data_IF_336454927510
#
_entry.id   IF_336454927510
#
_cell.length_a   1.000
_cell.length_b   1.000
_cell.length_c   1.000
_cell.angle_alpha   90.00
_cell.angle_beta   90.00
_cell.angle_gamma   90.00
#
_symmetry.space_group_name_H-M   'P 1'
#
loop_
_entity.id
_entity.type
_entity.pdbx_description
1 polymer ?
#
# COMPACT_ATOMS: atom_id res chain seq x y z
N UNK A 1 -35.57 6.06 37.90
CA UNK A 1 -34.93 5.97 36.69
C UNK A 1 -33.38 5.74 36.84
N UNK A 2 -32.61 4.51 36.80
CA UNK A 2 -31.78 3.65 36.91
C UNK A 2 -30.68 4.72 36.47
N UNK A 3 -29.70 4.87 37.71
CA UNK A 3 -28.19 5.46 37.82
C UNK A 3 -27.39 4.40 37.76
N UNK A 4 -27.03 3.17 37.01
CA UNK A 4 -26.67 2.22 36.76
C UNK A 4 -26.34 1.92 35.44
N UNK A 5 -27.38 2.49 35.01
CA UNK A 5 -26.98 2.23 33.17
C UNK A 5 -26.22 3.45 32.68
N UNK A 6 -26.25 4.44 32.50
CA UNK A 6 -25.60 5.59 32.58
C UNK A 6 -23.68 5.45 32.89
N UNK A 7 -23.15 4.95 33.76
CA UNK A 7 -22.08 4.48 34.21
C UNK A 7 -21.23 3.40 32.93
N UNK A 8 -22.11 2.46 32.53
CA UNK A 8 -21.72 1.62 31.56
C UNK A 8 -21.70 2.18 30.40
N UNK A 9 -22.43 2.91 29.96
CA UNK A 9 -22.28 3.61 28.25
C UNK A 9 -21.48 4.75 28.45
N UNK A 10 -21.03 5.10 29.42
CA UNK A 10 -19.54 6.24 29.39
C UNK A 10 -18.71 5.43 29.49
N UNK A 11 -18.49 4.27 30.00
CA UNK A 11 -17.45 3.14 30.21
C UNK A 11 -17.13 2.85 28.86
N UNK A 12 -17.96 1.99 28.05
CA UNK A 12 -18.20 1.72 26.60
C UNK A 12 -17.57 2.66 25.45
N UNK A 13 -18.08 4.18 25.68
CA UNK A 13 -17.56 5.01 25.19
C UNK A 13 -16.01 5.49 24.94
N UNK A 14 -15.98 5.77 26.01
CA UNK A 14 -14.43 5.65 26.33
C UNK A 14 -13.13 4.16 26.17
N UNK A 15 -13.83 3.45 26.58
CA UNK A 15 -13.35 2.02 25.86
C UNK A 15 -12.69 2.07 24.14
N UNK A 16 -13.64 2.70 23.39
CA UNK A 16 -13.66 2.70 22.01
C UNK A 16 -13.00 3.69 21.18
N UNK A 17 -12.55 5.01 22.22
CA UNK A 17 -11.53 6.29 21.72
C UNK A 17 -10.11 6.31 22.54
N UNK A 18 -9.05 4.91 22.27
CA UNK A 18 -8.03 5.12 22.79
C UNK A 18 -7.69 6.44 22.29
N UNK A 19 -6.68 6.83 22.53
CA UNK A 19 -5.80 8.19 22.40
C UNK A 19 -5.59 8.23 21.23
N UNK A 20 -6.07 9.11 20.61
CA UNK A 20 -6.26 9.48 18.90
C UNK A 20 -5.09 10.25 18.79
N UNK A 21 -3.76 9.41 18.51
CA UNK A 21 -2.80 9.77 17.84
C UNK A 21 -2.10 10.54 16.64
N UNK A 22 -2.97 11.87 16.96
CA UNK A 22 -2.07 12.53 15.58
C UNK A 22 -0.87 12.93 15.27
N UNK A 23 -0.31 11.34 14.40
CA UNK A 23 1.24 12.17 14.13
C UNK A 23 1.28 13.37 13.48
N UNK A 24 1.93 14.00 13.75
CA UNK A 24 2.39 15.22 13.32
C UNK A 24 3.29 15.00 12.26
N UNK A 25 3.34 15.37 11.08
CA UNK A 25 4.24 14.79 9.54
C UNK A 25 3.63 13.77 9.05
N UNK A 26 2.85 12.96 9.08
CA UNK A 26 1.94 12.37 8.51
C UNK A 26 1.33 12.53 7.13
N UNK A 27 1.42 11.75 6.05
CA UNK A 27 0.51 12.00 4.69
C UNK A 27 -0.85 11.57 5.01
N UNK A 28 -1.49 12.07 5.06
CA UNK A 28 -3.24 11.83 4.90
C UNK A 28 -3.69 11.42 4.03
N UNK A 29 -4.53 10.37 4.07
CA UNK A 29 -4.95 9.88 3.02
C UNK A 29 -5.61 10.39 1.39
N UNK A 30 -6.24 11.97 2.31
CA UNK A 30 -6.53 12.56 1.04
C UNK A 30 -5.44 13.45 0.39
N UNK A 31 -4.42 13.97 1.30
CA UNK A 31 -3.14 14.08 0.38
C UNK A 31 -2.48 13.76 -0.44
N UNK A 32 -2.13 12.22 -0.45
CA UNK A 32 -1.61 10.81 -1.17
C UNK A 32 -2.37 11.05 -2.40
N UNK A 33 -3.73 10.95 -1.95
CA UNK A 33 -4.85 11.07 -3.49
C UNK A 33 -4.52 12.23 -4.24
N UNK A 34 -4.49 13.64 -3.82
CA UNK A 34 -4.30 14.14 -4.41
C UNK A 34 -3.06 14.59 -5.45
N UNK A 35 -1.89 14.08 -4.67
CA UNK A 35 -0.43 13.77 -5.05
C UNK A 35 -0.77 12.91 -6.57
N UNK A 36 -1.74 11.82 -6.44
CA UNK A 36 -1.55 11.10 -7.49
C UNK A 36 -2.42 11.70 -8.47
N UNK A 37 -3.51 11.83 -8.14
CA UNK A 37 -4.66 12.71 -9.04
C UNK A 37 -4.10 12.91 -10.29
N UNK A 38 -2.76 13.58 -10.75
CA UNK A 38 -2.54 13.95 -11.78
C UNK A 38 -1.79 12.72 -13.07
N UNK A 39 -1.26 11.46 -11.88
CA UNK A 39 -0.81 10.46 -12.78
C UNK A 39 -1.77 9.46 -13.08
N UNK A 40 -3.46 9.77 -12.92
CA UNK A 40 -4.16 8.59 -13.13
C UNK A 40 -4.74 8.63 -14.38
N UNK A 41 -4.72 7.46 -15.14
CA UNK A 41 -4.81 7.06 -16.44
C UNK A 41 -6.60 6.42 -16.55
N UNK A 42 -7.06 7.01 -17.90
CA UNK A 42 -8.88 6.88 -17.78
C UNK A 42 -8.95 6.03 -18.98
N UNK A 43 -8.47 6.31 -20.01
CA UNK A 43 -8.26 4.66 -21.01
C UNK A 43 -7.54 5.00 -22.37
N UNK A 44 -6.79 4.17 -23.23
CA UNK A 44 -7.34 2.87 -22.81
C UNK A 44 -6.57 2.01 -22.24
N UNK A 45 -6.63 0.82 -21.58
CA UNK A 45 -6.02 -0.34 -21.30
C UNK A 45 -5.03 -0.83 -22.32
N UNK A 46 -3.65 -0.89 -22.10
CA UNK A 46 -2.90 -1.72 -22.84
C UNK A 46 -2.82 -3.00 -22.97
N UNK A 47 -2.37 -3.13 -24.60
CA UNK A 47 -2.81 -4.59 -25.28
C UNK A 47 -1.80 -5.70 -24.09
N UNK A 48 -1.98 -6.75 -24.04
CA UNK A 48 -1.18 -7.56 -23.35
C UNK A 48 -1.22 -9.11 -23.15
N UNK A 49 -0.92 -10.16 -22.38
CA UNK A 49 -0.55 -11.55 -22.11
C UNK A 49 -2.18 -11.34 -21.53
N UNK A 50 -3.06 -10.54 -20.97
CA UNK A 50 -4.55 -10.91 -20.67
C UNK A 50 -4.39 -11.90 -19.04
N UNK A 51 -4.39 -12.92 -18.78
CA UNK A 51 -4.22 -13.68 -17.82
C UNK A 51 -2.59 -14.49 -17.54
N UNK A 52 -1.95 -14.23 -16.63
CA UNK A 52 -0.47 -14.93 -16.25
C UNK A 52 -0.60 -15.39 -15.01
N UNK A 53 0.55 -16.47 -14.69
CA UNK A 53 -0.14 -16.97 -13.63
C UNK A 53 0.22 -15.99 -12.35
N UNK A 54 -0.21 -16.55 -10.91
CA UNK A 54 -0.46 -15.55 -9.88
C UNK A 54 1.19 -15.31 -9.52
N UNK A 55 1.68 -14.33 -9.19
CA UNK A 55 2.52 -13.17 -8.86
C UNK A 55 3.10 -12.96 -7.50
N UNK A 56 3.96 -11.98 -7.08
CA UNK A 56 4.95 -11.22 -5.87
C UNK A 56 5.52 -10.06 -6.45
N UNK A 57 5.18 -9.02 -6.04
CA UNK A 57 6.15 -7.76 -5.81
C UNK A 57 6.48 -7.49 -4.62
N UNK A 58 8.06 -6.86 -4.34
CA UNK A 58 8.33 -7.07 -3.39
C UNK A 58 9.34 -5.55 -2.93
N UNK A 59 9.50 -4.93 -2.39
CA UNK A 59 10.20 -3.92 -1.42
C UNK A 59 10.39 -4.17 -0.10
N UNK A 60 12.21 -4.19 -0.41
CA UNK A 60 13.01 -4.44 0.91
C UNK A 60 13.33 -2.82 1.46
N UNK A 61 14.01 -2.71 2.88
CA UNK A 61 14.40 -1.48 3.25
C UNK A 61 15.78 -1.09 2.60
N UNK A 62 16.17 -2.06 2.12
CA UNK A 62 17.39 -1.68 1.64
C UNK A 62 17.32 -0.95 -0.34
N UNK A 63 16.21 -0.47 -0.17
CA UNK A 63 15.48 -0.09 -1.46
C UNK A 63 15.76 -1.34 -2.89
N UNK A 64 16.19 -2.35 -2.22
CA UNK A 64 16.18 -3.92 -3.34
C UNK A 64 14.32 -4.00 -3.40
N UNK A 65 13.98 -3.89 -4.76
CA UNK A 65 13.18 -4.74 -5.29
C UNK A 65 12.72 -5.70 -6.20
N UNK A 66 11.58 -6.12 -6.29
CA UNK A 66 11.28 -7.55 -6.77
C UNK A 66 9.86 -7.07 -7.95
N UNK A 67 9.81 -7.02 -9.40
CA UNK A 67 8.64 -6.80 -9.81
C UNK A 67 7.99 -8.22 -10.16
N UNK A 68 6.81 -8.12 -10.86
CA UNK A 68 5.57 -8.89 -10.57
C UNK A 68 6.22 -9.73 -11.61
N UNK A 69 6.92 -9.81 -12.66
CA UNK A 69 7.58 -10.81 -13.81
C UNK A 69 9.65 -11.07 -12.94
N UNK A 70 9.50 -11.14 -12.14
CA UNK A 70 10.16 -11.40 -10.85
C UNK A 70 12.02 -10.47 -11.79
N UNK A 71 11.91 -9.30 -11.95
CA UNK A 71 12.74 -8.41 -12.24
C UNK A 71 13.05 -8.52 -10.77
N UNK A 72 14.73 -7.96 -10.01
CA UNK A 72 14.77 -7.59 -9.28
C UNK A 72 16.01 -6.39 -9.76
N UNK A 73 15.80 -5.31 -9.02
CA UNK A 73 16.91 -3.88 -9.02
C UNK A 73 16.53 -3.52 -7.52
N UNK A 74 17.50 -2.32 -7.60
CA UNK A 74 18.00 -1.69 -6.39
C UNK A 74 17.38 -0.30 -6.70
N UNK A 75 16.69 0.48 -6.34
CA UNK A 75 16.39 1.82 -6.32
C UNK A 75 16.38 3.10 -5.16
N UNK A 76 17.39 3.74 -4.89
CA UNK A 76 17.41 4.54 -3.84
C UNK A 76 16.84 5.99 -4.04
N UNK A 77 15.08 5.44 -3.09
CA UNK A 77 13.95 6.73 -3.47
C UNK A 77 14.01 7.90 -2.82
N UNK A 78 14.38 9.17 -3.64
CA UNK A 78 14.22 10.30 -2.55
C UNK A 78 13.40 10.19 -1.64
N UNK A 79 13.99 10.26 -0.29
CA UNK A 79 13.17 10.46 0.82
C UNK A 79 11.52 11.62 1.05
N UNK A 80 12.32 12.58 0.17
CA UNK A 80 10.84 13.49 -0.02
C UNK A 80 9.79 13.05 -0.94
N UNK A 81 9.71 12.15 -1.82
CA UNK A 81 8.75 11.42 -2.68
C UNK A 81 8.36 10.36 -1.94
N UNK A 82 7.08 9.71 -2.36
CA UNK A 82 6.14 8.97 -2.55
C UNK A 82 6.84 7.01 -3.78
N UNK A 83 7.33 6.42 -3.31
CA UNK A 83 7.46 5.40 -4.36
C UNK A 83 5.96 4.40 -4.64
N UNK A 84 5.56 4.73 -5.57
CA UNK A 84 4.46 3.92 -5.89
C UNK A 84 4.47 2.50 -6.30
N UNK A 85 4.36 1.46 -5.35
CA UNK A 85 4.33 0.56 -5.85
C UNK A 85 3.57 0.02 -6.85
N UNK A 86 2.43 -0.20 -6.56
CA UNK A 86 1.33 -0.28 -7.44
C UNK A 86 0.40 0.01 -7.27
N UNK A 87 -0.59 0.23 -8.30
CA UNK A 87 -1.30 1.07 -8.60
C UNK A 87 -2.27 0.69 -10.34
N UNK A 88 -3.64 0.39 -10.17
CA UNK A 88 -4.48 0.12 -11.43
C UNK A 88 -4.19 0.99 -12.90
N UNK A 89 -4.20 0.42 -13.75
CA UNK A 89 -4.29 1.20 -15.16
C UNK A 89 -4.88 2.56 -14.74
N UNK A 90 -6.50 1.95 -14.96
CA UNK A 90 -7.74 2.94 -14.73
C UNK A 90 -7.80 3.23 -13.64
N UNK A 91 -7.94 4.52 -13.44
CA UNK A 91 -8.66 5.47 -11.72
C UNK A 91 -7.67 4.66 -10.97
N UNK A 92 -8.46 4.87 -9.82
CA UNK A 92 -7.41 4.92 -8.55
C UNK A 92 -8.71 4.25 -7.63
N UNK A 93 -8.93 3.11 -7.56
CA UNK A 93 -9.83 2.27 -6.89
C UNK A 93 -9.01 1.49 -5.47
N UNK A 94 -7.46 1.38 -6.10
CA UNK A 94 -6.83 1.21 -4.49
C UNK A 94 -5.45 0.93 -5.12
N UNK A 95 -4.13 1.56 -4.35
CA UNK A 95 -3.06 1.54 -4.40
C UNK A 95 -2.20 1.08 -3.16
N UNK A 96 -0.86 0.75 -3.31
CA UNK A 96 0.34 0.57 -2.47
C UNK A 96 1.07 1.76 -2.71
N UNK A 97 1.37 2.40 -1.48
CA UNK A 97 2.73 3.52 -1.94
C UNK A 97 3.85 3.11 -0.77
N UNK A 98 5.19 3.51 -0.76
CA UNK A 98 6.19 3.64 0.07
C UNK A 98 6.85 4.91 0.53
N UNK A 99 6.70 5.29 2.13
CA UNK A 99 7.91 6.30 1.89
C UNK A 99 9.29 5.92 2.86
N UNK A 100 10.23 6.96 2.22
CA UNK A 100 11.55 6.60 2.62
C UNK A 100 12.37 7.65 3.03
N UNK A 101 13.05 6.57 3.89
CA UNK A 101 14.20 7.68 4.58
C UNK A 101 15.56 7.40 4.98
N UNK A 102 16.17 8.20 5.31
CA UNK A 102 18.01 8.10 5.12
C UNK A 102 18.59 7.08 6.06
N UNK A 103 18.97 6.19 5.92
CA UNK A 103 19.41 5.39 6.64
C UNK A 103 21.04 4.49 6.53
N UNK A 104 21.78 4.94 7.62
CA UNK A 104 23.52 4.64 7.27
C UNK A 104 24.44 5.75 6.83
N UNK A 105 24.33 5.18 5.55
CA UNK A 105 25.51 5.88 4.51
C UNK A 105 24.63 7.00 4.26
N UNK A 106 25.69 8.10 3.46
CA UNK A 106 25.27 9.69 2.88
C UNK A 106 24.18 8.48 1.87
N UNK A 107 23.30 9.13 1.32
CA UNK A 107 22.11 8.63 0.22
C UNK A 107 21.87 7.27 0.02
N UNK A 108 22.02 6.18 1.40
CA UNK A 108 21.33 5.20 1.27
C UNK A 108 19.86 5.33 1.95
N UNK A 109 18.72 4.84 1.37
CA UNK A 109 17.18 5.11 1.87
C UNK A 109 16.86 3.86 2.00
N UNK A 110 16.02 3.78 2.97
CA UNK A 110 14.74 2.85 2.91
C UNK A 110 13.74 2.92 3.44
N UNK A 111 12.77 2.09 3.41
CA UNK A 111 11.56 2.30 3.29
C UNK A 111 11.08 2.24 4.75
N UNK A 112 10.71 3.91 4.93
CA UNK A 112 10.37 4.01 6.62
C UNK A 112 8.88 3.73 6.56
N UNK A 113 8.08 3.65 5.39
CA UNK A 113 6.22 3.49 6.04
C UNK A 113 5.93 2.94 4.19
N UNK A 114 4.55 2.29 4.83
CA UNK A 114 3.87 1.82 3.35
C UNK A 114 2.87 2.50 3.85
N UNK A 115 1.90 2.69 3.06
CA UNK A 115 0.33 2.87 2.82
C UNK A 115 -0.24 2.14 1.25
N UNK A 116 -1.41 1.86 2.28
CA UNK A 116 -2.46 0.70 1.56
C UNK A 116 -3.77 1.26 1.06
N UNK A 117 -4.08 1.73 0.10
CA UNK A 117 -5.59 2.07 -0.18
C UNK A 117 -6.16 0.89 -0.39
N UNK A 118 -7.41 0.47 0.26
CA UNK A 118 -8.46 -1.08 -0.32
C UNK A 118 -9.98 0.00 -1.04
N UNK A 119 -10.11 -0.77 -1.25
CA UNK A 119 -11.60 -0.27 -2.44
C UNK A 119 -12.93 0.23 -1.17
N UNK A 120 -13.61 1.07 -1.31
CA UNK A 120 -14.37 1.83 -0.58
C UNK A 120 -13.64 2.74 0.41
N UNK A 121 -12.81 3.32 -0.49
CA UNK A 121 -11.53 4.33 0.29
C UNK A 121 -11.08 3.69 1.90
N UNK A 122 -11.27 2.64 2.07
CA UNK A 122 -9.98 2.31 3.54
C UNK A 122 -8.99 2.26 3.06
N UNK A 123 -8.00 2.87 3.90
CA UNK A 123 -6.61 2.99 4.08
C UNK A 123 -6.28 2.55 5.50
N UNK A 124 -4.78 2.15 5.13
CA UNK A 124 -3.95 1.80 6.35
C UNK A 124 -2.88 2.26 6.16
N UNK A 125 -1.16 2.41 7.09
CA UNK A 125 -0.27 2.86 7.34
C UNK A 125 0.45 1.63 8.25
N UNK A 126 1.44 1.61 7.65
CA UNK A 126 2.51 0.87 8.23
C UNK A 126 3.47 1.26 8.59
N UNK A 127 4.53 1.34 9.33
CA UNK A 127 5.48 1.74 9.72
C UNK A 127 6.55 0.65 10.39
N UNK A 128 7.50 0.78 9.26
CA UNK A 128 8.48 -0.24 9.15
C UNK A 128 10.13 -0.53 9.72
N UNK A 129 9.98 -0.50 11.13
CA UNK A 129 11.17 -0.34 11.94
C UNK A 129 11.54 -1.17 12.51
N UNK A 130 12.40 -1.26 13.74
CA UNK A 130 12.27 -2.82 14.73
C UNK A 130 10.59 -3.69 15.10
N UNK A 131 9.82 -2.84 15.04
CA UNK A 131 9.02 -3.52 15.17
C UNK A 131 7.87 -3.06 13.71
N UNK A 132 6.90 -3.64 13.29
CA UNK A 132 5.99 -3.23 12.64
C UNK A 132 4.24 -2.64 13.65
N UNK A 133 4.42 -1.12 12.99
CA UNK A 133 3.30 -0.89 13.88
C UNK A 133 1.88 -0.79 12.69
N UNK A 134 0.75 -1.17 12.57
CA UNK A 134 0.03 -0.69 11.73
C UNK A 134 -1.48 0.13 12.57
N UNK A 135 -1.76 1.22 11.30
CA UNK A 135 -2.84 1.98 11.60
C UNK A 135 -3.69 1.65 10.47
N UNK A 136 -4.89 2.18 10.94
CA UNK A 136 -6.29 2.27 9.71
C UNK A 136 -6.17 4.21 9.90
N UNK A 137 -6.91 4.85 8.67
CA UNK A 137 -7.77 6.21 8.72
C UNK A 137 -8.88 5.75 9.15
N UNK A 138 -9.62 6.71 9.90
CA UNK A 138 -11.05 7.31 10.35
C UNK A 138 -11.62 8.12 10.24
N UNK A 139 -11.11 8.46 8.81
CA UNK A 139 -11.58 9.99 8.29
C UNK A 139 -10.84 10.88 8.81
N UNK A 140 -9.90 11.41 10.17
CA UNK A 140 -9.75 12.55 10.52
C UNK A 140 -8.53 11.75 11.03
N UNK A 141 -8.01 10.79 11.83
CA UNK A 141 -6.45 10.58 12.43
C UNK A 141 -6.16 8.94 11.72
N UNK A 142 -5.08 9.02 12.14
CA UNK A 142 -4.43 7.21 12.12
C UNK A 142 -4.77 6.57 13.12
N UNK A 143 -5.40 5.66 13.57
CA UNK A 143 -5.72 5.13 14.26
C UNK A 143 -4.81 3.94 14.72
N UNK A 144 -4.22 3.69 15.78
CA UNK A 144 -3.20 2.38 15.65
C UNK A 144 -4.12 1.33 15.70
N UNK A 145 -3.69 0.15 15.11
CA UNK A 145 -4.42 -1.06 15.30
C UNK A 145 -3.71 -1.61 16.66
N UNK A 146 -3.84 -2.46 17.61
CA UNK A 146 -2.89 -3.12 17.91
C UNK A 146 -2.94 -4.50 17.84
N UNK A 147 -1.87 -5.43 18.23
CA UNK A 147 -1.94 -6.79 18.13
C UNK A 147 -2.33 -7.35 18.90
N UNK A 148 -2.18 -7.38 20.39
CA UNK A 148 -2.90 -7.70 21.52
C UNK A 148 -4.93 -7.65 21.19
N UNK A 149 -5.31 -8.65 20.69
CA UNK A 149 -6.72 -8.67 20.77
C UNK A 149 -7.38 -8.55 18.92
N UNK A 150 -6.27 -8.99 18.17
CA UNK A 150 -6.53 -9.16 16.82
C UNK A 150 -7.05 -10.77 16.73
N UNK A 151 -8.59 -10.75 16.46
CA UNK A 151 -9.32 -11.97 15.86
C UNK A 151 -9.65 -11.38 14.12
N UNK A 152 -9.54 -12.32 13.30
CA UNK A 152 -9.73 -12.74 12.11
C UNK A 152 -9.93 -11.37 11.61
N UNK A 153 -11.04 -10.64 11.89
CA UNK A 153 -11.54 -9.27 10.86
C UNK A 153 -11.37 -8.07 11.63
N UNK A 154 -10.76 -7.58 10.84
CA UNK A 154 -10.21 -5.71 11.38
C UNK A 154 -12.00 -5.34 10.42
N UNK A 155 -13.20 -4.94 10.41
CA UNK A 155 -14.16 -5.12 9.42
C UNK A 155 -13.75 -3.26 9.62
N UNK A 156 -13.42 -2.75 7.98
CA UNK A 156 -14.50 -1.22 7.93
C UNK A 156 -15.78 -2.02 8.19
N UNK A 157 -16.72 -1.25 8.59
CA UNK A 157 -18.27 -1.30 8.74
C UNK A 157 -18.71 -1.89 7.27
N UNK A 158 -18.31 -2.26 6.19
CA UNK A 158 -18.74 -2.38 4.92
C UNK A 158 -17.64 -3.86 4.92
N UNK A 159 -17.10 -4.54 5.65
CA UNK A 159 -16.45 -5.80 5.06
C UNK A 159 -15.72 -5.97 3.70
N UNK A 160 -14.86 -5.27 3.29
CA UNK A 160 -14.44 -4.59 2.31
C UNK A 160 -12.83 -5.05 2.32
N UNK A 161 -12.02 -4.67 3.97
CA UNK A 161 -11.05 -5.34 3.94
C UNK A 161 -10.64 -6.03 5.35
N UNK A 162 -9.56 -7.20 5.58
CA UNK A 162 -9.36 -8.08 7.00
C UNK A 162 -7.87 -7.58 6.80
N UNK A 163 -7.17 -7.47 8.15
CA UNK A 163 -6.01 -7.19 8.92
C UNK A 163 -5.89 -8.84 9.67
N UNK A 164 -4.88 -9.30 9.51
CA UNK A 164 -4.57 -10.53 9.86
C UNK A 164 -2.93 -9.74 10.60
N UNK A 165 -2.49 -10.67 11.71
CA UNK A 165 -0.92 -10.19 12.00
C UNK A 165 -0.46 -10.59 13.14
N UNK A 166 0.86 -9.96 13.35
CA UNK A 166 1.52 -10.51 14.60
C UNK A 166 2.77 -9.52 14.82
N UNK A 167 3.30 -8.91 15.83
CA UNK A 167 3.88 -7.52 16.05
C UNK A 167 4.53 -7.96 15.29
N UNK A 168 5.53 -8.78 14.24
CA UNK A 168 6.06 -9.08 13.48
C UNK A 168 5.58 -8.46 11.99
N UNK A 169 4.55 -8.80 11.76
CA UNK A 169 3.96 -8.97 10.02
C UNK A 169 2.27 -8.82 10.57
N UNK A 170 2.21 -7.99 8.97
CA UNK A 170 0.35 -7.75 8.73
C UNK A 170 0.48 -8.22 7.39
N UNK A 171 -0.77 -9.02 7.33
CA UNK A 171 -1.38 -9.54 5.89
C UNK A 171 -2.62 -8.34 5.98
N UNK A 172 -2.52 -7.56 5.15
CA UNK A 172 -4.09 -6.38 4.55
C UNK A 172 -4.47 -7.08 3.40
N UNK A 173 -5.49 -7.61 3.86
CA UNK A 173 -6.62 -8.50 2.63
C UNK A 173 -7.33 -7.36 2.16
N UNK A 174 -7.41 -6.54 1.31
CA UNK A 174 -8.98 -5.99 1.02
C UNK A 174 -10.04 -6.25 -0.38
N UNK A 175 -10.55 -7.82 0.07
CA UNK A 175 -10.85 -9.00 0.12
C UNK A 175 -11.44 -8.25 -1.71
N UNK A 176 -10.56 -8.22 -2.76
CA UNK A 176 -10.69 -7.79 -4.13
C UNK A 176 -11.13 -9.31 -4.70
N UNK A 177 -11.47 -8.94 -5.81
CA UNK A 177 -11.33 -10.00 -6.82
C UNK A 177 -11.36 -9.34 -8.71
N UNK A 178 -10.01 -10.29 -8.99
CA UNK A 178 -9.27 -11.53 -8.51
C UNK A 178 -8.39 -11.22 -7.36
N UNK A 179 -7.97 -12.05 -6.40
CA UNK A 179 -7.50 -11.55 -5.27
C UNK A 179 -6.08 -10.53 -5.06
N UNK A 180 -5.79 -9.71 -4.30
CA UNK A 180 -4.98 -9.00 -4.03
C UNK A 180 -4.36 -8.55 -2.84
N UNK A 181 -3.64 -8.97 -1.95
CA UNK A 181 -3.19 -8.79 -0.43
C UNK A 181 -1.75 -8.05 -0.72
N UNK A 182 -1.67 -7.23 0.39
CA UNK A 182 0.04 -6.64 0.76
C UNK A 182 0.26 -7.35 2.25
N UNK A 183 1.25 -8.17 2.12
CA UNK A 183 2.14 -8.00 3.58
C UNK A 183 3.61 -7.06 3.48
N UNK A 184 3.19 -6.67 5.27
CA UNK A 184 4.51 -5.86 5.89
C UNK A 184 4.87 -6.51 6.46
N UNK A 185 6.25 -6.55 6.94
CA UNK A 185 7.18 -7.11 7.68
C UNK A 185 8.47 -6.10 8.14
N UNK A 186 9.09 -6.22 9.21
CA UNK A 186 10.50 -5.83 9.34
C UNK A 186 10.67 -5.36 8.10
N UNK A 187 11.15 -3.68 7.65
CA UNK A 187 11.62 -3.44 6.88
C UNK A 187 11.25 -3.85 5.09
N UNK A 188 10.10 -4.73 5.15
CA UNK A 188 9.70 -5.26 4.22
C UNK A 188 8.08 -5.07 3.43
N UNK A 189 8.18 -4.64 2.53
CA UNK A 189 6.30 -4.84 1.65
C UNK A 189 6.54 -6.00 0.69
N UNK A 190 5.66 -6.77 0.83
CA UNK A 190 5.50 -8.12 -0.19
C UNK A 190 3.70 -7.72 -1.09
N UNK A 191 3.18 -7.48 -2.31
CA UNK A 191 2.30 -7.77 -2.68
C UNK A 191 2.11 -8.85 -3.74
N UNK A 192 0.91 -9.30 -2.73
CA UNK A 192 0.61 -11.01 -3.94
C UNK A 192 -0.41 -10.55 -4.83
N UNK A 193 -0.35 -10.74 -6.27
CA UNK A 193 -1.08 -10.61 -7.29
C UNK A 193 -1.13 -12.18 -8.07
N UNK A 194 -2.84 -12.09 -8.05
CA UNK A 194 -3.76 -12.98 -8.77
C UNK A 194 -3.11 -12.72 -10.39
N UNK A 195 -3.05 -13.90 -11.71
CA UNK A 195 -2.20 -13.48 -12.60
C UNK A 195 -3.59 -12.58 -13.57
N UNK A 196 -4.47 -12.12 -13.49
CA UNK A 196 -5.51 -11.45 -14.04
C UNK A 196 -5.39 -9.89 -13.39
N UNK A 197 -4.36 -10.15 -12.85
CA UNK A 197 -3.90 -8.26 -12.76
C UNK A 197 -2.83 -8.06 -13.81
N UNK A 198 -2.81 -8.50 -14.81
CA UNK A 198 -1.44 -8.82 -15.67
C UNK A 198 -1.93 -7.69 -16.89
N UNK A 199 -1.01 -7.17 -17.60
CA UNK A 199 -1.49 -5.91 -18.52
C UNK A 199 -2.05 -6.95 -19.87
N UNK A 200 -3.03 -6.12 -20.58
CA UNK A 200 -4.26 -6.76 -20.93
C UNK A 200 -5.58 -7.34 -20.71
N UNK A 201 -5.12 -7.87 -19.17
CA UNK A 201 -6.56 -7.90 -18.44
C UNK A 201 -7.66 -6.57 -18.08
N UNK A 202 -8.17 -6.98 -17.50
CA UNK A 202 -9.44 -5.78 -16.92
C UNK A 202 -8.64 -5.03 -15.66
N UNK A 203 -7.88 -5.82 -14.95
CA UNK A 203 -7.23 -4.83 -13.99
C UNK A 203 -6.12 -4.95 -13.47
N UNK A 204 -5.41 -4.48 -14.98
CA UNK A 204 -3.78 -4.14 -15.28
C UNK A 204 -3.34 -2.66 -14.62
N UNK A 205 -2.19 -3.41 -14.05
CA UNK A 205 -1.49 -2.58 -13.12
C UNK A 205 -0.29 -1.92 -13.89
N UNK A 206 0.03 -1.35 -13.20
CA UNK A 206 1.70 -0.11 -13.00
C UNK A 206 2.31 0.00 -11.98
N UNK A 207 3.53 0.63 -11.94
CA UNK A 207 3.99 1.53 -10.36
C UNK A 207 5.44 0.36 -10.05
N UNK A 208 6.24 0.39 -9.54
CA UNK A 208 7.21 -0.24 -9.20
C UNK A 208 7.41 -1.58 -9.36
N UNK A 209 6.39 -2.20 -9.17
CA UNK A 209 6.19 -3.81 -9.47
C UNK A 209 5.87 -4.37 -11.08
N UNK A 210 6.16 -3.22 -11.93
CA UNK A 210 6.04 -3.06 -13.33
C UNK A 210 4.42 -3.25 -13.46
N UNK A 211 4.54 -3.71 -15.66
CA UNK A 211 3.08 -4.16 -15.84
C UNK A 211 2.45 -5.44 -15.89
N UNK A 212 3.46 -6.28 -15.22
CA UNK A 212 3.05 -7.77 -15.49
C UNK A 212 2.25 -8.46 -16.07
N UNK A 213 3.47 -8.22 -17.21
CA UNK A 213 3.37 -8.71 -18.59
C UNK A 213 4.24 -10.00 -19.21
N UNK A 214 4.89 -10.61 -17.88
CA UNK A 214 5.70 -11.87 -18.58
C UNK A 214 7.10 -11.26 -18.71
N UNK A 215 7.28 -10.10 -18.83
CA UNK A 215 8.57 -9.89 -19.51
C UNK A 215 9.60 -9.04 -18.18
N UNK A 216 10.61 -9.53 -17.83
CA UNK A 216 11.59 -8.74 -16.88
C UNK A 216 12.28 -8.08 -17.19
N UNK A 217 12.27 -7.97 -19.11
CA UNK A 217 13.28 -7.32 -19.54
C UNK A 217 13.00 -5.75 -19.80
N UNK A 218 11.42 -5.36 -19.49
CA UNK A 218 10.84 -3.87 -19.67
C UNK A 218 10.33 -3.89 -18.72
N UNK A 219 10.32 -4.54 -17.49
CA UNK A 219 10.45 -4.30 -15.83
C UNK A 219 11.82 -2.91 -15.66
N UNK A 220 11.41 -1.84 -15.45
CA UNK A 220 12.61 -0.89 -14.93
C UNK A 220 12.55 0.21 -15.57
N UNK A 221 11.77 0.33 -17.09
CA UNK A 221 11.92 2.08 -17.82
C UNK A 221 10.68 2.76 -17.07
N UNK A 222 10.98 3.93 -16.37
CA UNK A 222 12.32 4.54 -15.80
C UNK A 222 12.27 5.03 -14.85
N UNK A 223 12.86 4.87 -13.40
CA UNK A 223 12.07 6.07 -12.29
C UNK A 223 12.51 7.42 -12.05
N UNK A 224 13.48 8.18 -13.70
CA UNK A 224 13.45 9.52 -13.58
C UNK A 224 14.21 9.44 -15.20
N UNK A 225 13.14 10.50 -16.03
CA UNK A 225 13.63 10.38 -17.59
C UNK A 225 12.72 11.36 -18.31
N UNK A 226 13.42 12.48 -18.81
CA UNK A 226 12.62 13.46 -19.83
C UNK A 226 12.19 12.55 -21.01
N UNK A 227 11.73 13.31 -21.85
CA UNK A 227 10.32 13.16 -23.02
C UNK A 227 11.02 12.71 -24.21
N UNK A 228 10.48 12.03 -25.42
CA UNK A 228 9.18 10.83 -25.06
C UNK A 228 9.27 9.99 -24.65
N UNK A 229 8.22 9.30 -24.14
CA UNK A 229 8.64 8.57 -23.17
C UNK A 229 7.08 6.89 -23.82
N UNK A 230 7.22 5.67 -23.97
CA UNK A 230 5.59 5.59 -23.64
C UNK A 230 4.50 5.16 -22.77
N UNK A 231 3.34 5.39 -22.65
CA UNK A 231 2.28 5.46 -21.90
C UNK A 231 2.24 5.04 -20.54
N UNK A 232 3.17 3.96 -19.95
CA UNK A 232 3.16 3.65 -18.85
C UNK A 232 4.50 3.90 -18.32
N UNK A 233 4.60 4.23 -17.04
CA UNK A 233 6.09 4.39 -16.06
C UNK A 233 5.44 3.82 -14.36
N UNK A 234 6.40 3.60 -13.82
CA UNK A 234 6.56 3.75 -12.28
C UNK A 234 6.72 4.98 -11.60
N UNK A 235 5.86 5.40 -10.85
CA UNK A 235 5.75 7.04 -10.34
C UNK A 235 6.40 7.03 -8.91
N UNK A 236 7.33 8.48 -8.74
CA UNK A 236 7.38 9.20 -7.68
C UNK A 236 6.62 9.95 -7.84
N UNK A 237 5.44 10.14 -6.44
CA UNK A 237 4.92 11.18 -6.28
C UNK A 237 5.33 12.06 -5.31
#
# INVERSE_FOLDING_TARGET
MDRRLMTLAVAMVLVYVGPRATVVGVATPPQLEARLAPHLVTEPLPAGPGILDNSTCGGHGDVYYNTLDNRTFTYPSPVEKYGVMILPWIGNPWWVMTEHELHGAPNATRIKEVYVKCPTDIYFRATLGGRVNLYYWDGAAWVPIATAGLPANFPPPDGTAWVYGTPKYFKIDCNMAPYMFVTVYRHRVVIHAHGEWAVGGPYAVRGICADFNGNPGNDCVDLEAPPPLPAWKPFLI
#
